data_IF_365616115921
#
_entry.id   IF_365616115921
#
_cell.length_a   1.000
_cell.length_b   1.000
_cell.length_c   1.000
_cell.angle_alpha   90.00
_cell.angle_beta   90.00
_cell.angle_gamma   90.00
#
_symmetry.space_group_name_H-M   'P 1'
#
loop_
_entity.id
_entity.type
_entity.pdbx_description
1 polymer ?
#
# COMPACT_ATOMS: atom_id res chain seq x y z
N UNK A 1 13.77 -8.38 -10.46
CA UNK A 1 13.32 -6.82 -9.98
C UNK A 1 14.18 -5.85 -9.90
N UNK A 2 15.68 -6.06 -9.00
CA UNK A 2 16.38 -4.99 -9.18
C UNK A 2 16.75 -4.20 -10.52
N UNK A 3 16.62 -5.41 -11.01
CA UNK A 3 17.60 -5.52 -12.84
C UNK A 3 16.33 -4.43 -13.47
N UNK A 4 14.97 -4.06 -13.16
CA UNK A 4 14.06 -3.36 -13.84
C UNK A 4 14.01 -2.03 -13.41
N UNK A 5 14.57 -1.88 -11.91
CA UNK A 5 14.20 -0.62 -10.88
C UNK A 5 15.34 0.31 -11.32
N UNK A 6 16.67 -0.20 -11.91
CA UNK A 6 18.08 0.38 -12.06
C UNK A 6 17.86 0.62 -14.04
N UNK A 7 17.04 -0.18 -14.94
CA UNK A 7 16.98 0.34 -16.06
C UNK A 7 16.24 1.15 -16.39
N UNK A 8 14.70 0.98 -15.69
CA UNK A 8 14.02 2.39 -15.59
C UNK A 8 14.45 3.74 -14.72
N UNK A 9 15.56 3.81 -14.21
CA UNK A 9 16.28 4.58 -13.49
C UNK A 9 17.20 5.01 -14.61
N UNK A 10 17.54 4.69 -15.51
CA UNK A 10 18.45 4.66 -16.76
C UNK A 10 17.94 5.50 -17.93
N UNK A 11 16.64 4.61 -18.02
CA UNK A 11 15.99 5.40 -19.33
C UNK A 11 15.00 6.61 -18.91
N UNK A 12 14.52 6.62 -17.66
CA UNK A 12 13.84 8.03 -17.42
C UNK A 12 13.95 8.26 -16.00
N UNK A 13 15.39 9.36 -16.11
CA UNK A 13 15.94 9.76 -14.63
C UNK A 13 14.93 10.86 -13.89
N UNK A 14 14.52 11.70 -15.03
CA UNK A 14 13.96 12.91 -14.43
C UNK A 14 12.46 12.15 -13.54
N UNK A 15 11.79 11.61 -14.36
CA UNK A 15 10.53 10.90 -13.81
C UNK A 15 11.15 9.62 -12.20
N UNK A 16 11.94 8.98 -12.17
CA UNK A 16 12.34 8.31 -11.18
C UNK A 16 12.91 9.21 -10.24
N UNK A 17 13.36 10.39 -10.13
CA UNK A 17 13.58 11.51 -8.93
C UNK A 17 12.33 12.16 -8.16
N UNK A 18 11.25 12.35 -9.58
CA UNK A 18 10.05 13.15 -9.14
C UNK A 18 8.94 11.73 -8.34
N UNK A 19 9.19 10.57 -8.38
CA UNK A 19 8.09 9.59 -8.14
C UNK A 19 9.15 9.34 -6.97
N UNK A 20 10.76 8.98 -6.63
CA UNK A 20 11.38 8.66 -5.70
C UNK A 20 10.86 9.30 -4.33
N UNK A 21 10.82 10.92 -4.69
CA UNK A 21 10.56 11.31 -3.42
C UNK A 21 8.68 11.21 -2.78
N UNK A 22 8.02 10.49 -3.84
CA UNK A 22 6.93 10.35 -3.39
C UNK A 22 6.04 9.09 -2.78
N UNK A 23 6.00 9.25 -1.61
CA UNK A 23 5.99 7.83 -0.94
C UNK A 23 4.09 7.40 -1.48
N UNK A 24 4.29 6.26 -1.78
CA UNK A 24 3.04 5.80 -2.58
C UNK A 24 2.39 4.80 -1.66
N UNK A 25 1.03 5.40 -1.31
CA UNK A 25 0.72 4.44 -0.06
C UNK A 25 0.49 3.17 -0.55
N UNK A 26 0.76 1.84 -0.09
CA UNK A 26 0.56 0.32 -0.26
C UNK A 26 -0.55 0.06 0.11
N UNK A 27 -1.17 -1.07 0.17
CA UNK A 27 -2.53 -1.80 0.87
C UNK A 27 -1.95 -1.68 2.25
N UNK A 28 -0.87 -2.05 2.66
CA UNK A 28 -0.72 -1.81 4.35
C UNK A 28 -0.96 -0.66 5.02
N UNK A 29 -0.32 0.45 4.27
CA UNK A 29 -0.84 1.97 4.49
C UNK A 29 -2.85 2.19 4.88
N UNK A 30 -2.97 1.63 4.04
CA UNK A 30 -4.35 1.60 4.15
C UNK A 30 -4.87 0.88 5.38
N UNK A 31 -4.79 -0.70 5.81
CA UNK A 31 -5.11 -1.37 6.70
C UNK A 31 -4.92 -0.33 7.75
N UNK A 32 -3.84 0.31 8.17
CA UNK A 32 -3.89 1.02 9.40
C UNK A 32 -4.40 1.71 9.51
N UNK A 33 -5.17 2.27 8.78
CA UNK A 33 -6.39 3.84 8.98
C UNK A 33 -7.93 3.28 8.93
N UNK A 34 -7.84 1.67 8.68
CA UNK A 34 -9.20 0.80 8.89
C UNK A 34 -9.57 1.28 10.37
N UNK A 35 -11.10 1.16 10.70
CA UNK A 35 -11.22 0.97 11.77
C UNK A 35 -12.22 -0.65 12.44
N UNK A 36 -11.83 -0.89 11.24
CA UNK A 36 -12.92 -2.51 11.45
C UNK A 36 -11.58 -3.70 10.61
N UNK A 37 -12.53 -4.96 10.49
CA UNK A 37 -12.05 -6.33 10.13
C UNK A 37 -12.62 -6.42 8.62
N UNK A 38 -14.22 -5.57 8.08
CA UNK A 38 -15.07 -5.50 7.20
C UNK A 38 -14.16 -4.62 6.35
N UNK A 39 -13.86 -3.33 7.14
CA UNK A 39 -13.41 -2.13 5.92
C UNK A 39 -12.24 -2.56 5.63
N UNK A 40 -11.21 -3.39 6.27
CA UNK A 40 -10.01 -4.11 5.58
C UNK A 40 -10.27 -4.90 4.72
N UNK A 41 -11.09 -5.56 5.19
CA UNK A 41 -11.27 -6.77 3.60
C UNK A 41 -11.40 -5.95 2.68
N UNK A 42 -12.28 -4.87 2.93
CA UNK A 42 -12.96 -4.05 1.40
C UNK A 42 -12.18 -3.45 1.34
N UNK A 43 -10.86 -2.87 1.58
CA UNK A 43 -9.39 -2.31 1.01
C UNK A 43 -8.63 -3.48 0.56
N UNK A 44 -8.44 -4.70 1.03
CA UNK A 44 -7.81 -6.07 0.44
C UNK A 44 -8.50 -6.41 -0.91
N UNK A 45 -9.73 -6.45 -0.80
CA UNK A 45 -10.50 -6.44 -2.34
C UNK A 45 -10.61 -5.86 -3.25
N UNK A 46 -10.17 -4.43 -3.33
CA UNK A 46 -10.27 -3.56 -4.16
C UNK A 46 -8.99 -3.53 -4.12
N UNK A 47 -7.65 -3.48 -3.60
CA UNK A 47 -6.64 -3.49 -4.14
C UNK A 47 -6.17 -4.66 -4.92
N UNK A 48 -6.92 -5.84 -4.64
CA UNK A 48 -6.65 -7.22 -5.61
C UNK A 48 -7.23 -6.77 -6.90
N UNK A 49 -8.47 -6.43 -7.16
CA UNK A 49 -9.20 -5.87 -7.93
C UNK A 49 -8.81 -5.31 -9.12
N UNK A 50 -7.95 -4.56 -8.47
CA UNK A 50 -7.15 -3.24 -9.06
C UNK A 50 -5.60 -3.71 -9.83
N UNK A 51 -4.87 -5.39 -9.15
CA UNK A 51 -4.15 -5.71 -9.54
C UNK A 51 -2.95 -4.81 -8.78
N UNK A 52 -2.96 -4.22 -7.67
CA UNK A 52 -1.79 -3.96 -6.80
C UNK A 52 -1.91 -4.86 -6.27
N UNK A 53 -2.02 -5.55 -5.85
CA UNK A 53 -1.52 -7.01 -4.86
C UNK A 53 -2.18 -8.40 -5.58
N UNK A 54 -1.50 -9.61 -5.38
CA UNK A 54 -1.53 -10.53 -6.23
C UNK A 54 -3.04 -11.10 -5.37
N UNK A 55 -3.16 -12.17 -5.91
CA UNK A 55 -4.22 -13.01 -5.14
C UNK A 55 -3.98 -13.93 -4.17
N UNK A 56 -2.54 -14.15 -4.15
CA UNK A 56 -2.25 -14.69 -3.20
C UNK A 56 -2.38 -14.38 -2.28
N UNK A 57 -1.62 -12.83 -1.74
CA UNK A 57 -1.16 -12.47 -1.51
C UNK A 57 -2.59 -11.21 -0.59
N UNK A 58 -3.77 -11.24 -1.18
CA UNK A 58 -4.46 -11.06 -0.94
C UNK A 58 -5.47 -11.71 0.01
N UNK A 59 -5.23 -13.26 -0.11
CA UNK A 59 -5.57 -14.45 0.28
C UNK A 59 -4.77 -14.89 1.79
N UNK A 60 -3.59 -14.50 1.73
CA UNK A 60 -2.93 -14.69 2.92
C UNK A 60 -3.29 -13.43 4.12
N UNK A 61 -3.45 -12.29 3.69
CA UNK A 61 -4.29 -11.21 4.48
C UNK A 61 -5.32 -11.13 5.20
N UNK A 62 -6.23 -12.30 3.99
CA UNK A 62 -7.73 -12.28 4.63
C UNK A 62 -8.01 -13.53 5.47
N UNK A 63 -6.90 -14.53 5.41
CA UNK A 63 -6.87 -15.47 6.41
C UNK A 63 -6.33 -14.70 7.60
N UNK A 64 -5.66 -14.19 7.56
CA UNK A 64 -5.04 -13.45 8.90
C UNK A 64 -5.19 -12.47 9.88
N UNK A 65 -6.62 -12.98 10.72
CA UNK A 65 -7.27 -11.78 11.12
C UNK A 65 -6.53 -11.40 12.45
N UNK A 66 -5.48 -12.46 12.99
CA UNK A 66 -4.48 -11.50 14.01
C UNK A 66 -3.91 -10.25 13.21
N UNK A 67 -3.31 -10.57 12.34
CA UNK A 67 -2.42 -9.84 11.30
C UNK A 67 -3.42 -8.60 10.90
N UNK A 68 -4.42 -8.29 10.69
CA UNK A 68 -5.41 -7.62 10.20
C UNK A 68 -5.77 -6.76 11.80
N UNK A 69 -5.65 -7.31 12.64
CA UNK A 69 -5.79 -6.77 14.12
C UNK A 69 -5.30 -5.93 14.68
N UNK A 70 -3.75 -6.81 14.22
CA UNK A 70 -2.07 -5.97 14.79
C UNK A 70 -2.33 -4.48 14.11
N UNK A 71 -2.89 -4.27 13.16
CA UNK A 71 -2.26 -3.15 11.89
C UNK A 71 -3.61 -2.42 11.60
N UNK A 72 -4.70 -2.82 12.17
CA UNK A 72 -6.11 -1.22 12.52
C UNK A 72 -5.99 -0.47 13.36
N UNK A 73 -6.42 0.35 13.19
CA UNK A 73 -6.05 2.31 14.24
C UNK A 73 -4.36 2.25 14.61
N UNK A 74 -3.46 1.78 13.87
CA UNK A 74 -2.45 2.24 14.26
C UNK A 74 -2.10 3.41 13.67
N UNK A 75 -2.41 4.00 12.54
CA UNK A 75 -2.49 5.27 12.41
C UNK A 75 -3.71 6.45 11.91
N UNK A 76 -4.08 7.53 12.21
CA UNK A 76 -5.20 8.64 12.31
C UNK A 76 -5.02 8.86 10.75
N UNK A 77 -6.12 8.83 10.29
CA UNK A 77 -6.41 9.66 8.98
C UNK A 77 -6.22 11.12 8.94
N UNK A 78 -5.50 10.97 7.68
CA UNK A 78 -4.59 12.63 7.56
C UNK A 78 -3.40 12.69 7.70
N UNK A 79 -2.76 11.62 7.99
CA UNK A 79 -1.08 11.76 8.50
C UNK A 79 -0.63 11.89 7.09
N UNK A 80 -0.82 11.90 5.95
CA UNK A 80 -0.50 12.01 4.59
C UNK A 80 -0.58 13.17 4.16
N UNK A 81 -1.72 13.94 4.09
CA UNK A 81 -1.88 15.31 4.19
C UNK A 81 -1.13 16.12 4.81
N UNK A 82 -0.42 15.85 6.31
CA UNK A 82 0.10 16.50 7.74
C UNK A 82 1.53 16.72 6.61
N UNK A 83 2.21 15.64 5.59
CA UNK A 83 3.48 15.29 5.62
C UNK A 83 3.71 15.51 4.26
N UNK A 84 2.96 16.45 3.40
CA UNK A 84 2.40 16.91 1.75
C UNK A 84 3.24 15.24 0.42
N UNK A 85 1.98 14.65 1.20
CA UNK A 85 2.01 13.30 0.21
C UNK A 85 1.07 13.29 -0.44
N UNK A 86 0.42 14.48 -0.80
CA UNK A 86 -0.53 14.73 -1.91
C UNK A 86 -0.39 15.88 -2.61
#
# INVERSE_FOLDING_TARGET
MEWEKEKFRKMFPALYAEIGDRIIPTVIDHLEVCRSIEEAIEVIDYFERKGEISKEFASFLRSNVALLNSMIRKRKRGEYESRGLL
#
